data_IF_168165462707
#
_entry.id   IF_168165462707
#
_cell.length_a   1.000
_cell.length_b   1.000
_cell.length_c   1.000
_cell.angle_alpha   90.00
_cell.angle_beta   90.00
_cell.angle_gamma   90.00
#
_symmetry.space_group_name_H-M   'P 1'
#
loop_
_entity.id
_entity.type
_entity.pdbx_description
1 polymer ?
#
# COMPACT_ATOMS: atom_id res chain seq x y z
N UNK A 1 -63.80 -48.78 24.22
CA UNK A 1 -62.86 -48.43 23.75
C UNK A 1 -62.63 -46.70 23.00
N UNK A 2 -62.03 -46.27 23.59
CA UNK A 2 -61.56 -44.82 23.12
C UNK A 2 -60.80 -43.80 24.23
N UNK A 3 -59.23 -44.34 23.56
CA UNK A 3 -58.06 -43.43 24.42
C UNK A 3 -57.49 -42.23 23.68
N UNK A 4 -57.85 -41.07 23.12
CA UNK A 4 -57.43 -40.00 22.67
C UNK A 4 -55.94 -39.78 23.21
N UNK A 5 -55.21 -39.58 22.22
CA UNK A 5 -54.39 -38.40 21.73
C UNK A 5 -53.35 -37.95 23.12
N UNK A 6 -52.26 -38.22 23.15
CA UNK A 6 -50.61 -37.21 23.46
C UNK A 6 -49.69 -37.93 23.69
N UNK A 7 -48.57 -38.11 23.08
CA UNK A 7 -47.73 -37.39 23.10
C UNK A 7 -46.80 -37.90 22.04
N UNK A 8 -47.03 -36.66 21.27
CA UNK A 8 -45.97 -35.87 19.87
C UNK A 8 -44.90 -35.25 21.09
N UNK A 9 -43.79 -35.30 20.54
CA UNK A 9 -42.71 -34.54 20.43
C UNK A 9 -42.07 -34.42 21.27
N UNK A 10 -40.91 -34.95 22.37
CA UNK A 10 -40.31 -33.97 23.29
C UNK A 10 -38.31 -34.61 22.69
N UNK A 11 -38.42 -34.75 21.53
CA UNK A 11 -37.14 -34.83 21.15
C UNK A 11 -35.80 -34.22 20.29
N UNK A 12 -36.79 -32.59 20.52
CA UNK A 12 -35.98 -31.99 19.48
C UNK A 12 -35.29 -30.68 19.88
N UNK A 13 -34.83 -30.74 20.83
CA UNK A 13 -34.65 -29.51 22.20
C UNK A 13 -33.23 -29.57 22.46
N UNK A 14 -32.25 -29.88 20.86
CA UNK A 14 -30.67 -30.04 21.34
C UNK A 14 -30.35 -28.86 19.81
N UNK A 15 -31.16 -27.60 19.56
CA UNK A 15 -30.56 -26.22 18.95
C UNK A 15 -29.90 -25.68 20.48
N UNK A 16 -28.76 -25.74 20.36
CA UNK A 16 -27.31 -25.26 21.52
C UNK A 16 -27.82 -23.37 21.34
N UNK A 17 -28.55 -23.22 22.05
CA UNK A 17 -28.82 -21.40 22.22
C UNK A 17 -27.95 -20.74 22.68
N UNK A 18 -27.30 -19.87 21.38
CA UNK A 18 -26.00 -19.38 21.63
C UNK A 18 -26.27 -18.58 23.15
N UNK A 19 -25.35 -18.77 23.63
CA UNK A 19 -25.08 -17.83 24.97
C UNK A 19 -24.85 -16.10 24.85
N UNK A 20 -25.78 -15.27 25.77
CA UNK A 20 -24.98 -14.01 25.33
C UNK A 20 -23.38 -13.24 25.36
N UNK A 21 -23.07 -14.53 26.09
CA UNK A 21 -21.91 -13.81 26.10
C UNK A 21 -20.91 -14.43 25.00
N UNK A 22 -21.18 -15.16 23.99
CA UNK A 22 -20.73 -15.84 23.18
C UNK A 22 -21.49 -14.84 21.80
N UNK A 23 -22.24 -14.15 21.85
CA UNK A 23 -22.64 -13.03 20.97
C UNK A 23 -22.08 -11.66 20.83
N UNK A 24 -22.19 -11.40 22.63
CA UNK A 24 -21.70 -9.83 22.22
C UNK A 24 -19.63 -10.32 22.15
N UNK A 25 -19.13 -11.56 22.35
CA UNK A 25 -17.48 -11.36 21.79
C UNK A 25 -17.63 -11.99 19.96
N UNK A 26 -18.46 -11.98 19.84
CA UNK A 26 -18.37 -12.17 18.19
C UNK A 26 -18.80 -10.77 17.68
N UNK A 27 -19.31 -10.11 18.20
CA UNK A 27 -19.83 -8.28 18.12
C UNK A 27 -18.81 -7.39 18.06
N UNK A 28 -17.95 -7.78 19.35
CA UNK A 28 -17.04 -7.19 19.32
C UNK A 28 -15.66 -7.58 18.65
N UNK A 29 -15.48 -9.52 17.93
CA UNK A 29 -14.90 -9.51 16.79
C UNK A 29 -14.68 -8.87 15.77
N UNK A 30 -16.30 -8.49 15.06
CA UNK A 30 -16.59 -7.85 14.14
C UNK A 30 -16.60 -6.35 13.74
N UNK A 31 -16.60 -5.87 15.21
CA UNK A 31 -16.38 -4.17 15.27
C UNK A 31 -15.18 -4.06 15.18
N UNK A 32 -13.91 -4.94 16.00
CA UNK A 32 -12.81 -4.80 16.00
C UNK A 32 -12.10 -5.09 14.32
N UNK A 33 -12.75 -6.22 13.69
CA UNK A 33 -12.36 -6.15 12.22
C UNK A 33 -12.78 -5.29 11.32
N UNK A 34 -13.66 -4.75 11.49
CA UNK A 34 -14.24 -3.55 10.21
C UNK A 34 -13.33 -2.04 10.67
N UNK A 35 -12.96 -2.25 12.10
CA UNK A 35 -12.17 -0.97 12.18
C UNK A 35 -11.22 -1.04 11.55
N UNK A 36 -10.64 -2.26 11.77
CA UNK A 36 -8.80 -2.54 11.09
C UNK A 36 -8.97 -2.15 9.51
N UNK A 37 -10.04 -2.89 8.78
CA UNK A 37 -10.25 -2.79 7.38
C UNK A 37 -10.59 -1.56 6.94
N UNK A 38 -10.84 -0.43 7.83
CA UNK A 38 -11.40 0.78 7.97
C UNK A 38 -9.97 1.57 8.18
N UNK A 39 -9.54 1.64 9.08
CA UNK A 39 -7.93 1.75 9.22
C UNK A 39 -6.73 1.58 7.68
N UNK A 40 -7.10 0.24 7.85
CA UNK A 40 -6.20 -0.09 6.45
C UNK A 40 -6.34 0.40 5.11
N UNK A 41 -7.23 0.84 4.73
CA UNK A 41 -7.55 1.48 3.59
C UNK A 41 -7.88 2.83 3.90
N UNK A 42 -7.24 3.30 4.76
CA UNK A 42 -7.51 4.67 4.82
C UNK A 42 -5.48 4.92 4.58
N UNK A 43 -5.07 4.42 5.08
CA UNK A 43 -3.30 4.00 4.68
C UNK A 43 -3.20 3.68 3.47
N UNK A 44 -3.88 2.55 2.69
CA UNK A 44 -3.33 3.07 0.97
C UNK A 44 -4.22 4.20 0.57
N UNK A 45 -5.56 4.70 1.00
CA UNK A 45 -5.26 6.10 0.33
C UNK A 45 -4.20 7.09 0.90
N UNK A 46 -3.77 7.07 2.26
CA UNK A 46 -2.65 7.97 2.20
C UNK A 46 -1.30 7.44 1.34
N UNK A 47 -1.11 6.35 1.01
CA UNK A 47 0.06 5.57 0.26
C UNK A 47 -0.37 6.01 -1.05
N UNK A 48 -1.39 6.07 -1.85
CA UNK A 48 -2.01 6.58 -3.08
C UNK A 48 -1.18 7.90 -3.11
N UNK A 49 -1.90 8.98 -1.93
CA UNK A 49 -1.67 10.21 -2.06
C UNK A 49 0.38 10.58 -2.06
N UNK A 50 0.89 9.59 -1.60
CA UNK A 50 2.15 9.64 -1.47
C UNK A 50 3.01 9.26 -3.15
N UNK A 51 2.17 8.58 -3.66
CA UNK A 51 2.78 7.93 -4.62
C UNK A 51 2.32 9.37 -6.27
N UNK A 52 1.55 9.93 -5.92
CA UNK A 52 1.22 11.05 -6.81
C UNK A 52 2.21 12.16 -6.29
N UNK A 53 2.43 12.53 -4.93
CA UNK A 53 3.86 13.38 -4.64
C UNK A 53 4.77 12.96 -4.78
N UNK A 54 4.82 11.65 -5.15
CA UNK A 54 6.78 11.13 -5.56
C UNK A 54 7.07 11.21 -6.75
N UNK A 55 5.74 10.90 -7.83
CA UNK A 55 6.10 11.85 -9.09
C UNK A 55 6.37 13.31 -9.28
N UNK A 56 5.48 13.98 -8.81
CA UNK A 56 6.24 15.25 -8.58
C UNK A 56 7.36 16.07 -8.30
N UNK A 57 7.92 15.18 -7.38
CA UNK A 57 9.21 15.03 -6.64
C UNK A 57 10.14 14.75 -8.06
N UNK A 58 9.72 13.18 -8.71
CA UNK A 58 10.56 12.70 -9.87
C UNK A 58 10.97 13.64 -10.87
N UNK A 59 9.49 14.64 -11.12
CA UNK A 59 9.59 15.72 -12.11
C UNK A 59 10.44 16.29 -12.14
N UNK A 60 10.36 17.25 -11.05
CA UNK A 60 11.22 18.40 -10.20
C UNK A 60 12.59 18.10 -10.09
N UNK A 61 13.09 16.68 -9.79
CA UNK A 61 14.55 16.40 -10.01
C UNK A 61 15.18 16.60 -9.05
N UNK A 62 14.25 16.76 -7.66
CA UNK A 62 15.37 17.42 -6.56
C UNK A 62 15.72 15.66 -5.85
N UNK A 63 16.86 15.51 -5.97
CA UNK A 63 17.28 13.93 -5.10
C UNK A 63 16.78 14.46 -3.31
N UNK A 64 17.04 15.19 -3.27
CA UNK A 64 17.16 15.41 -1.46
C UNK A 64 15.47 15.39 -0.48
N UNK A 65 14.82 15.43 -1.77
CA UNK A 65 13.24 15.62 -1.79
C UNK A 65 12.85 13.87 -1.92
N UNK A 66 13.53 13.66 -3.06
CA UNK A 66 12.88 12.17 -3.45
C UNK A 66 13.36 11.15 -1.73
N UNK A 67 14.96 11.42 -1.35
CA UNK A 67 15.16 10.48 -0.55
C UNK A 67 14.24 11.24 1.14
N UNK A 68 13.75 11.60 1.23
CA UNK A 68 12.75 12.02 2.23
C UNK A 68 11.18 11.38 2.09
N UNK A 69 11.24 11.48 0.56
CA UNK A 69 9.86 10.65 0.33
C UNK A 69 10.12 9.35 0.24
N UNK A 70 11.20 8.44 0.76
CA UNK A 70 11.24 7.04 0.26
C UNK A 70 11.57 6.45 1.36
N UNK A 71 11.77 7.34 2.86
CA UNK A 71 11.93 7.43 4.17
C UNK A 71 10.21 7.38 4.49
N UNK A 72 9.70 7.76 4.15
CA UNK A 72 8.05 8.20 4.23
C UNK A 72 7.37 7.22 3.35
N UNK A 73 7.76 6.71 2.42
CA UNK A 73 6.85 5.44 1.73
C UNK A 73 7.15 3.92 2.67
N UNK A 74 8.71 4.04 2.97
CA UNK A 74 8.79 3.11 3.84
C UNK A 74 8.24 2.79 5.22
N UNK A 75 7.95 3.89 6.00
CA UNK A 75 7.05 4.04 6.89
C UNK A 75 5.56 3.55 6.60
N UNK A 76 4.99 4.03 5.78
CA UNK A 76 3.35 3.61 5.17
C UNK A 76 3.33 2.32 5.18
N UNK A 77 4.42 1.77 4.24
CA UNK A 77 4.58 0.60 3.95
C UNK A 77 4.49 -0.85 4.96
N UNK A 78 5.27 0.04 5.89
CA UNK A 78 5.53 -1.08 7.28
C UNK A 78 4.20 -0.93 8.14
N UNK A 79 3.34 0.35 8.40
CA UNK A 79 2.26 0.23 8.98
C UNK A 79 0.95 -0.31 8.12
N UNK A 80 1.28 -0.63 6.58
CA UNK A 80 0.05 -1.70 6.06
C UNK A 80 0.27 -3.08 6.50
N UNK A 81 1.81 -3.17 6.11
CA UNK A 81 2.19 -4.82 6.64
C UNK A 81 1.79 -5.18 8.10
N UNK A 82 1.88 -4.05 9.22
CA UNK A 82 1.71 -4.19 10.26
C UNK A 82 0.27 -4.30 10.88
N UNK A 83 -0.70 -3.77 10.14
CA UNK A 83 -2.29 -3.69 10.09
C UNK A 83 -2.61 -5.07 9.27
N UNK A 84 -2.00 -5.60 8.16
CA UNK A 84 -2.26 -6.62 7.39
C UNK A 84 -2.27 -8.06 8.17
N UNK A 85 -1.13 -7.63 9.00
CA UNK A 85 -1.06 -9.26 10.09
C UNK A 85 -1.35 -9.41 11.15
N UNK A 86 -2.39 -8.77 11.50
CA UNK A 86 -3.57 -8.32 12.77
C UNK A 86 -4.94 -9.31 11.82
N UNK A 87 -4.99 -8.68 10.77
CA UNK A 87 -6.02 -9.45 10.12
C UNK A 87 -6.19 -10.04 9.69
N UNK A 88 -5.40 -11.09 8.85
CA UNK A 88 -5.32 -12.58 8.71
C UNK A 88 -5.68 -13.29 9.87
N UNK A 89 -5.11 -13.31 11.03
CA UNK A 89 -5.46 -14.19 11.89
C UNK A 89 -7.38 -13.88 12.68
N UNK A 90 -7.27 -12.43 12.62
CA UNK A 90 -9.14 -12.35 12.66
C UNK A 90 -9.94 -12.74 11.53
N UNK A 91 -9.32 -12.58 10.49
CA UNK A 91 -10.35 -12.99 9.45
C UNK A 91 -10.67 -14.72 9.63
N UNK A 92 -9.48 -15.57 9.72
CA UNK A 92 -9.54 -16.61 9.98
C UNK A 92 -10.38 -17.19 11.47
N UNK A 93 -10.60 -16.58 12.60
CA UNK A 93 -11.71 -16.27 13.42
C UNK A 93 -12.82 -16.24 13.30
N UNK A 94 -12.89 -15.23 12.05
CA UNK A 94 -14.25 -14.56 11.46
C UNK A 94 -14.67 -15.92 10.69
N UNK A 95 -14.09 -16.39 9.63
CA UNK A 95 -14.52 -17.58 8.90
C UNK A 95 -15.16 -18.69 9.61
N UNK A 96 -14.20 -18.76 10.82
CA UNK A 96 -14.56 -20.05 11.43
C UNK A 96 -15.63 -20.01 12.27
N UNK A 97 -16.34 -18.75 12.63
CA UNK A 97 -17.35 -18.28 13.34
C UNK A 97 -18.43 -18.06 12.57
N UNK A 98 -18.35 -17.89 11.32
CA UNK A 98 -19.38 -17.84 10.31
C UNK A 98 -19.36 -19.62 9.68
N UNK A 99 -18.61 -20.44 9.49
CA UNK A 99 -18.71 -21.54 8.97
C UNK A 99 -18.99 -23.02 9.96
N UNK A 100 -19.08 -22.39 11.33
CA UNK A 100 -19.99 -23.31 12.14
C UNK A 100 -20.97 -22.39 12.45
N UNK A 101 -21.65 -21.80 11.61
CA UNK A 101 -23.12 -21.46 12.03
C UNK A 101 -24.13 -22.10 10.76
N UNK A 102 -25.08 -22.67 11.56
CA UNK A 102 -26.05 -23.26 10.71
C UNK A 102 -27.03 -22.10 10.00
N UNK A 103 -27.32 -22.10 8.68
CA UNK A 103 -27.58 -20.90 7.97
C UNK A 103 -29.70 -21.18 8.52
N UNK A 104 -29.71 -21.57 8.77
CA UNK A 104 -31.85 -21.79 9.04
C UNK A 104 -32.20 -21.17 10.51
N UNK A 105 -30.86 -20.67 10.96
CA UNK A 105 -31.69 -20.04 12.56
C UNK A 105 -31.57 -18.58 12.93
N UNK A 106 -31.06 -17.74 11.35
CA UNK A 106 -30.99 -15.96 12.25
C UNK A 106 -32.53 -15.77 10.93
N UNK A 107 -33.71 -15.80 11.58
CA UNK A 107 -34.59 -14.78 10.89
C UNK A 107 -34.22 -13.52 11.68
N UNK A 108 -34.05 -12.49 10.93
CA UNK A 108 -34.07 -11.14 11.38
C UNK A 108 -32.81 -10.52 11.99
N UNK A 109 -31.83 -9.82 11.10
CA UNK A 109 -31.04 -8.73 11.54
C UNK A 109 -29.95 -8.74 11.37
N UNK A 110 -28.78 -9.65 10.72
CA UNK A 110 -27.47 -9.10 10.52
C UNK A 110 -27.17 -8.75 9.26
N UNK A 111 -28.02 -8.35 7.82
CA UNK A 111 -27.77 -8.80 6.46
C UNK A 111 -26.94 -7.60 6.19
N UNK A 112 -26.35 -6.50 7.03
CA UNK A 112 -25.65 -5.32 6.53
C UNK A 112 -24.09 -5.48 7.13
N UNK A 113 -23.94 -6.31 8.22
CA UNK A 113 -22.76 -6.37 8.59
C UNK A 113 -21.55 -7.00 7.89
N UNK A 114 -22.14 -7.96 6.86
CA UNK A 114 -21.11 -8.71 6.21
C UNK A 114 -21.12 -8.52 4.34
N UNK A 115 -22.52 -7.53 4.42
CA UNK A 115 -22.14 -6.81 3.26
C UNK A 115 -20.94 -5.97 3.03
N UNK A 116 -21.20 -5.13 4.42
CA UNK A 116 -20.40 -3.95 4.83
C UNK A 116 -19.22 -4.48 4.62
N UNK A 117 -19.00 -6.09 5.10
CA UNK A 117 -17.19 -6.34 5.17
C UNK A 117 -16.69 -6.82 3.81
N UNK A 118 -17.63 -7.25 3.22
CA UNK A 118 -17.25 -7.67 1.72
C UNK A 118 -17.25 -6.31 1.01
N UNK A 119 -17.85 -5.32 1.02
CA UNK A 119 -17.98 -3.74 0.16
C UNK A 119 -16.30 -3.76 0.71
N UNK A 120 -16.03 -3.41 1.90
CA UNK A 120 -14.86 -2.88 2.17
C UNK A 120 -13.11 -4.17 1.54
N UNK A 121 -13.36 -5.29 1.65
CA UNK A 121 -12.62 -5.80 1.01
C UNK A 121 -12.42 -5.79 -0.12
N UNK A 122 -13.23 -5.97 -1.37
CA UNK A 122 -13.47 -5.21 -2.46
C UNK A 122 -12.77 -3.95 -2.62
N UNK A 123 -12.88 -3.08 -2.16
CA UNK A 123 -12.76 -1.71 -2.14
C UNK A 123 -11.30 -1.82 -1.64
N UNK A 124 -10.60 -2.12 -1.11
CA UNK A 124 -9.34 -2.93 -0.74
C UNK A 124 -8.38 -2.89 -1.45
N UNK A 125 -9.59 -4.40 -2.06
CA UNK A 125 -8.33 -4.84 -3.39
C UNK A 125 -8.32 -3.94 -4.76
N UNK A 126 -9.51 -3.01 -4.90
CA UNK A 126 -9.18 -2.16 -5.96
C UNK A 126 -7.92 -0.95 -5.43
N UNK A 127 -7.48 -0.63 -3.91
CA UNK A 127 -6.65 0.08 -3.98
C UNK A 127 -5.48 -0.25 -3.85
N UNK A 128 -5.58 -1.54 -3.58
CA UNK A 128 -4.07 -2.71 -3.72
C UNK A 128 -3.62 -2.59 -5.29
N UNK A 129 -4.76 -2.77 -5.99
CA UNK A 129 -4.63 -3.10 -7.48
C UNK A 129 -3.73 -1.44 -7.77
N UNK A 130 -4.23 -0.71 -7.68
CA UNK A 130 -4.18 0.94 -7.73
C UNK A 130 -2.59 1.23 -7.32
N UNK A 131 -2.27 0.70 -6.10
CA UNK A 131 -1.31 1.02 -5.58
C UNK A 131 0.27 0.36 -7.04
N UNK A 132 -0.41 -0.62 -6.76
CA UNK A 132 0.75 -1.38 -8.00
C UNK A 132 0.61 -0.51 -9.02
N UNK A 133 -0.03 -0.25 -9.86
CA UNK A 133 0.17 0.79 -11.06
C UNK A 133 0.90 1.81 -10.69
N UNK A 134 0.57 2.61 -9.58
CA UNK A 134 0.95 3.63 -9.18
C UNK A 134 2.63 3.50 -9.04
N UNK A 135 2.93 2.88 -8.45
CA UNK A 135 4.27 2.41 -8.12
C UNK A 135 5.07 2.00 -9.18
N UNK A 136 4.31 0.93 -9.96
CA UNK A 136 4.97 0.82 -11.23
C UNK A 136 5.34 1.72 -12.34
N UNK A 137 4.57 2.80 -12.50
CA UNK A 137 5.00 3.91 -13.16
C UNK A 137 5.75 4.63 -12.76
N UNK A 138 5.88 5.01 -11.15
CA UNK A 138 6.70 5.96 -10.16
C UNK A 138 8.16 5.38 -10.76
N UNK A 139 8.26 4.17 -10.81
CA UNK A 139 9.50 3.42 -11.09
C UNK A 139 10.08 3.49 -12.16
N UNK A 140 9.11 3.41 -13.60
CA UNK A 140 9.59 3.81 -14.73
C UNK A 140 9.58 5.18 -15.19
N UNK A 141 9.46 6.00 -14.20
CA UNK A 141 9.67 7.54 -14.39
C UNK A 141 11.09 7.80 -14.42
N UNK A 142 11.11 7.56 -13.10
CA UNK A 142 12.77 7.27 -12.38
C UNK A 142 13.69 6.57 -13.32
N UNK A 143 13.22 5.44 -13.35
CA UNK A 143 14.03 4.84 -14.71
C UNK A 143 14.45 6.28 -16.10
N UNK A 144 13.45 6.71 -16.62
CA UNK A 144 13.79 7.14 -18.05
C UNK A 144 14.47 8.78 -17.04
N UNK A 145 13.97 8.94 -16.00
CA UNK A 145 14.85 10.31 -15.68
C UNK A 145 16.37 10.07 -15.35
N UNK A 146 16.95 9.16 -14.92
CA UNK A 146 17.93 8.18 -14.45
C UNK A 146 18.35 8.07 -16.10
N UNK A 147 18.14 7.83 -16.93
CA UNK A 147 18.56 7.15 -18.09
C UNK A 147 18.96 8.87 -19.00
N UNK A 148 18.04 9.97 -18.67
CA UNK A 148 18.00 11.10 -19.15
C UNK A 148 19.30 11.95 -18.39
N UNK A 149 19.84 11.98 -17.37
CA UNK A 149 20.45 12.31 -16.24
C UNK A 149 21.93 12.04 -16.74
N UNK A 150 21.84 10.33 -17.13
CA UNK A 150 23.09 9.98 -17.43
C UNK A 150 23.47 10.02 -18.92
N UNK A 151 23.08 10.50 -19.77
CA UNK A 151 22.96 11.18 -21.27
C UNK A 151 23.92 12.67 -21.02
N UNK A 152 23.49 13.29 -20.13
CA UNK A 152 23.57 14.64 -19.74
C UNK A 152 24.76 14.86 -19.59
N UNK A 153 25.44 13.71 -18.30
CA UNK A 153 26.67 13.84 -17.68
C UNK A 153 27.48 13.43 -19.12
N UNK A 154 27.08 12.28 -19.84
CA UNK A 154 27.92 11.81 -20.95
C UNK A 154 28.17 12.71 -21.85
N UNK A 155 27.15 13.90 -22.24
CA UNK A 155 28.03 14.90 -22.62
C UNK A 155 28.08 15.95 -22.66
N UNK A 156 28.01 16.34 -21.07
CA UNK A 156 28.94 16.85 -20.23
C UNK A 156 30.31 16.87 -20.24
N UNK A 157 30.25 15.10 -20.32
CA UNK A 157 32.02 14.61 -20.27
C UNK A 157 32.87 15.33 -21.70
N UNK A 158 31.80 14.34 -22.72
CA UNK A 158 32.12 14.64 -24.21
C UNK A 158 32.12 16.10 -24.60
N UNK A 159 31.91 16.97 -23.89
CA UNK A 159 31.74 18.57 -24.44
C UNK A 159 33.07 18.76 -24.51
N UNK A 160 34.27 19.21 -25.80
CA UNK A 160 35.09 19.31 -25.94
C UNK A 160 35.70 20.83 -25.40
N UNK A 161 34.65 21.44 -25.01
CA UNK A 161 35.13 22.80 -23.95
C UNK A 161 35.06 22.67 -22.71
N UNK A 162 35.02 21.35 -21.91
CA UNK A 162 35.17 21.16 -20.76
C UNK A 162 36.19 20.25 -20.48
N UNK A 163 36.64 19.90 -21.57
CA UNK A 163 38.02 18.85 -21.75
C UNK A 163 39.41 20.09 -22.13
N UNK A 164 39.08 21.15 -22.85
CA UNK A 164 39.63 22.29 -23.56
C UNK A 164 40.01 24.07 -22.30
N UNK A 165 38.61 23.88 -21.33
CA UNK A 165 38.87 24.96 -20.88
C UNK A 165 39.77 24.65 -19.12
N UNK A 166 40.62 23.47 -19.35
CA UNK A 166 41.61 23.80 -17.88
C UNK A 166 42.66 23.76 -19.07
N UNK A 167 42.51 24.17 -19.90
CA UNK A 167 43.78 25.23 -20.68
C UNK A 167 43.18 26.05 -21.29
N UNK A 168 43.04 27.45 -20.32
CA UNK A 168 42.64 29.31 -20.63
C UNK A 168 43.50 29.24 -21.50
N UNK A 169 43.56 29.99 -22.40
CA UNK A 169 44.41 30.68 -23.13
C UNK A 169 44.96 31.90 -22.26
N UNK A 170 44.28 32.46 -21.43
CA UNK A 170 44.55 33.72 -20.21
C UNK A 170 45.41 32.33 -19.15
N UNK A 171 45.54 31.17 -18.66
CA UNK A 171 46.19 30.46 -17.83
C UNK A 171 47.26 30.46 -18.30
N UNK A 172 48.79 31.67 -17.24
CA UNK A 172 49.74 31.91 -17.71
C UNK A 172 50.33 30.83 -16.70
N UNK A 173 50.57 29.82 -17.48
CA UNK A 173 51.86 29.25 -18.19
C UNK A 173 52.96 29.97 -19.19
N UNK A 174 53.40 31.20 -18.59
CA UNK A 174 54.60 31.68 -18.99
C UNK A 174 55.64 31.16 -19.07
N UNK A 175 56.24 30.49 -19.98
CA UNK A 175 57.24 30.12 -20.79
C UNK A 175 57.52 30.79 -21.57
N UNK A 176 57.76 32.26 -22.08
CA UNK A 176 58.42 32.76 -23.19
C UNK A 176 59.03 31.72 -24.04
N UNK A 177 58.59 31.43 -25.43
CA UNK A 177 59.53 31.19 -26.44
C UNK A 177 59.86 32.00 -26.89
N UNK A 178 61.35 31.67 -26.86
CA UNK A 178 62.37 32.78 -27.65
C UNK A 178 62.24 33.17 -29.16
N UNK A 179 61.78 33.65 -29.64
CA UNK A 179 61.24 34.23 -31.08
C UNK A 179 63.04 34.61 -31.42
N UNK A 180 63.54 34.20 -31.95
CA UNK A 180 65.25 34.52 -32.84
C UNK A 180 64.71 34.83 -34.21
N UNK A 181 64.79 36.21 -34.14
CA UNK A 181 64.46 37.41 -35.48
C UNK A 181 65.85 37.22 -36.07
N UNK A 182 66.07 36.49 -37.04
CA UNK A 182 67.56 36.65 -37.82
C UNK A 182 67.35 37.87 -38.78
N UNK A 183 68.05 39.42 -38.87
CA UNK A 183 68.32 39.67 -39.74
C UNK A 183 69.65 39.95 -40.38
#
# INVERSE_FOLDING_TARGET
>A
MSVLTEEYTTAAAGAAAISPEELAQRVAVLRRFRTLLTQQRDRFRSYLDMLDKQQEIIETGSADALLAHVDLEEKIVADIFSIQKVIDPLEDMYHAVVSGFNPSQTTRTAPSADDDVSGLKAALEDLKSEAVIRSSRNKELLSRRMAELRQEIKTLRNNPYAANSRRSVYGNNGTASLIDIQG
#
